data_IF_632889452300
#
_entry.id   IF_632889452300
#
_cell.length_a   1.000
_cell.length_b   1.000
_cell.length_c   1.000
_cell.angle_alpha   90.00
_cell.angle_beta   90.00
_cell.angle_gamma   90.00
#
_symmetry.space_group_name_H-M   'P 1'
#
loop_
_entity.id
_entity.type
_entity.pdbx_description
1 polymer ?
#
# COMPACT_ATOMS: atom_id res chain seq x y z
N UNK A 1 23.83 -22.17 -16.51
CA UNK A 1 22.48 -21.73 -16.83
C UNK A 1 21.97 -20.98 -15.73
N UNK A 2 20.74 -20.14 -15.86
CA UNK A 2 20.50 -18.73 -15.58
C UNK A 2 19.32 -19.05 -15.10
N UNK A 3 19.50 -18.34 -13.63
CA UNK A 3 18.04 -19.13 -12.91
C UNK A 3 16.62 -17.57 -13.92
N UNK A 4 15.85 -18.23 -14.13
CA UNK A 4 14.21 -17.85 -14.00
C UNK A 4 14.35 -16.71 -13.08
N UNK A 5 14.15 -15.50 -13.21
CA UNK A 5 14.14 -14.43 -11.97
C UNK A 5 12.48 -14.99 -11.82
N UNK A 6 12.71 -15.16 -10.11
CA UNK A 6 11.44 -15.40 -9.41
C UNK A 6 10.60 -14.46 -9.73
N UNK A 7 9.56 -14.16 -10.04
CA UNK A 7 8.46 -12.89 -10.05
C UNK A 7 8.06 -13.12 -8.38
N UNK A 8 7.71 -11.80 -7.48
CA UNK A 8 7.98 -11.81 -6.40
C UNK A 8 6.58 -11.51 -6.30
N UNK A 9 6.37 -12.13 -5.50
CA UNK A 9 4.55 -12.53 -5.11
C UNK A 9 3.57 -11.32 -4.84
N UNK A 10 2.76 -11.33 -5.58
CA UNK A 10 1.66 -10.25 -5.07
C UNK A 10 1.72 -10.08 -3.81
N UNK A 11 1.79 -9.01 -3.64
CA UNK A 11 1.17 -8.24 -2.39
C UNK A 11 -0.29 -7.62 -2.74
N UNK A 12 -1.47 -8.29 -1.40
CA UNK A 12 -2.87 -7.89 -1.97
C UNK A 12 -3.49 -7.21 -0.35
N UNK A 13 -4.38 -6.53 -1.09
CA UNK A 13 -5.85 -5.94 0.14
C UNK A 13 -7.11 -5.74 -0.98
N UNK A 14 -7.55 -5.80 0.38
CA UNK A 14 -9.66 -5.36 0.00
C UNK A 14 -9.72 -4.24 0.10
N UNK A 15 -10.68 -3.99 -0.55
CA UNK A 15 -11.13 -2.14 -0.87
C UNK A 15 -12.63 -2.47 -0.67
N UNK A 16 -13.39 -1.73 0.08
CA UNK A 16 -14.77 -1.69 -0.31
C UNK A 16 -15.11 -1.34 -0.52
N UNK A 17 -16.56 -1.03 -0.84
CA UNK A 17 -17.46 -0.29 -2.26
C UNK A 17 -17.31 1.28 -2.00
N UNK A 18 -16.90 1.83 -0.36
CA UNK A 18 -16.73 3.35 -0.28
C UNK A 18 -15.32 3.41 -0.57
N UNK A 19 -14.53 2.53 -1.04
CA UNK A 19 -13.10 2.84 -1.43
C UNK A 19 -12.02 2.87 -0.23
N UNK A 20 -12.95 2.26 0.68
CA UNK A 20 -11.66 1.88 2.07
C UNK A 20 -10.99 0.67 2.11
N UNK A 21 -9.55 1.02 2.29
CA UNK A 21 -8.86 -0.42 2.77
C UNK A 21 -9.38 -1.02 3.71
N UNK A 22 -9.93 -2.63 3.94
CA UNK A 22 -10.48 -2.82 4.42
C UNK A 22 -9.87 -4.19 5.34
N UNK A 23 -8.60 -5.07 4.61
CA UNK A 23 -7.67 -5.89 4.75
C UNK A 23 -6.56 -5.53 3.79
N UNK A 24 -5.35 -5.91 4.54
CA UNK A 24 -4.01 -5.98 3.51
C UNK A 24 -3.21 -6.91 4.08
N UNK A 25 -2.67 -7.80 3.40
CA UNK A 25 -1.21 -8.39 3.49
C UNK A 25 -0.42 -7.24 4.72
N UNK A 26 0.74 -7.65 5.61
CA UNK A 26 1.26 -6.80 5.95
C UNK A 26 2.29 -5.98 5.66
N UNK A 27 3.00 -6.28 4.20
CA UNK A 27 3.28 -5.33 3.83
C UNK A 27 2.58 -4.21 3.33
N UNK A 28 1.58 -4.41 3.01
CA UNK A 28 0.78 -2.90 2.38
C UNK A 28 0.38 -2.65 3.59
N UNK A 29 -0.33 -3.23 4.73
CA UNK A 29 -0.64 -2.09 5.92
C UNK A 29 0.58 -1.58 6.55
N UNK A 30 2.14 -1.73 6.02
CA UNK A 30 2.76 -1.10 6.70
C UNK A 30 3.33 0.34 5.90
N UNK A 31 3.07 -0.46 4.62
CA UNK A 31 3.28 1.17 3.57
C UNK A 31 2.46 2.18 3.41
N UNK A 32 0.99 1.37 4.16
CA UNK A 32 -0.18 2.67 4.30
C UNK A 32 -0.09 3.62 5.26
N UNK A 33 0.57 2.75 7.06
CA UNK A 33 0.96 3.39 7.91
C UNK A 33 2.12 4.36 7.87
N UNK A 34 2.88 4.42 6.98
CA UNK A 34 4.14 4.86 6.59
C UNK A 34 3.72 5.91 5.56
N UNK A 35 2.80 6.09 5.29
CA UNK A 35 1.94 6.78 4.38
C UNK A 35 0.98 7.68 5.19
N UNK A 36 0.76 7.30 6.26
CA UNK A 36 0.34 8.45 7.35
C UNK A 36 -1.08 7.47 7.63
N UNK A 37 -1.79 6.44 6.82
CA UNK A 37 -3.18 6.22 6.72
C UNK A 37 -3.34 4.60 7.49
N UNK A 38 -4.56 4.07 7.79
CA UNK A 38 -4.67 2.82 8.48
C UNK A 38 -5.60 1.92 7.68
N UNK A 39 -5.86 1.12 8.71
CA UNK A 39 -6.80 -0.04 7.46
C UNK A 39 -8.28 0.85 8.18
N UNK A 40 -9.26 0.96 7.57
CA UNK A 40 -10.63 1.63 7.12
C UNK A 40 -10.85 3.24 6.87
N UNK A 41 -9.44 3.65 6.36
CA UNK A 41 -9.38 4.78 5.54
C UNK A 41 -8.93 4.37 4.04
N UNK A 42 -9.43 5.44 3.36
CA UNK A 42 -9.08 5.65 2.13
C UNK A 42 -7.45 5.21 1.42
N UNK A 43 -7.41 3.98 0.73
CA UNK A 43 -6.16 3.53 0.50
C UNK A 43 -5.08 5.15 0.26
N UNK A 44 -4.13 5.34 0.82
CA UNK A 44 -3.30 6.43 0.64
C UNK A 44 -2.17 5.64 -0.65
N UNK A 45 -2.16 6.49 -1.50
CA UNK A 45 -0.95 6.42 -2.52
C UNK A 45 0.39 7.07 -2.09
N UNK A 46 1.23 6.14 -1.41
CA UNK A 46 2.68 6.59 -0.83
C UNK A 46 3.50 7.52 -1.56
N UNK A 47 3.48 7.37 -3.00
CA UNK A 47 3.94 8.75 -3.74
C UNK A 47 3.42 9.84 -3.70
N UNK A 48 2.04 9.59 -3.73
CA UNK A 48 1.40 11.44 -3.38
C UNK A 48 1.81 11.98 -2.04
N UNK A 49 1.97 11.25 -0.77
CA UNK A 49 1.81 11.09 0.56
C UNK A 49 3.45 12.39 0.45
N UNK A 50 4.12 11.26 0.11
CA UNK A 50 5.55 12.27 -0.13
C UNK A 50 5.82 13.47 -0.81
N UNK A 51 4.97 13.47 -1.69
CA UNK A 51 4.77 15.13 -2.47
C UNK A 51 4.49 16.10 -1.16
N UNK A 52 2.91 15.69 -0.95
CA UNK A 52 2.45 16.57 0.32
C UNK A 52 3.03 16.74 1.64
N UNK A 53 3.91 15.01 2.00
CA UNK A 53 4.66 15.86 3.41
C UNK A 53 6.26 17.19 2.76
N UNK A 54 6.57 16.49 1.57
CA UNK A 54 7.93 17.73 1.25
C UNK A 54 7.61 19.14 1.11
N UNK A 55 5.51 19.32 0.78
CA UNK A 55 5.88 20.65 0.15
C UNK A 55 4.70 21.27 2.01
N UNK A 56 5.44 20.44 3.16
CA UNK A 56 5.09 21.24 4.53
C UNK A 56 5.99 21.98 4.55
#
# INVERSE_FOLDING_TARGET
>A
MASVPSEPRPVLGRVDRSGRLVSADPELETLQREAGASLGEALALPQIAAVVDLAR
#
